data_IF_630936405159
#
_entry.id   IF_630936405159
#
_cell.length_a   1.000
_cell.length_b   1.000
_cell.length_c   1.000
_cell.angle_alpha   90.00
_cell.angle_beta   90.00
_cell.angle_gamma   90.00
#
_symmetry.space_group_name_H-M   'P 1'
#
loop_
_entity.id
_entity.type
_entity.pdbx_description
1 polymer ?
#
# COMPACT_ATOMS: atom_id res chain seq x y z
N UNK A 1 -10.81 -6.19 6.16
CA UNK A 1 -9.38 -6.43 5.82
C UNK A 1 -8.74 -5.53 5.99
N UNK A 2 -7.79 -5.69 6.90
CA UNK A 2 -6.67 -4.60 7.19
C UNK A 2 -5.01 -4.72 6.75
N UNK A 3 -4.70 -3.92 6.60
CA UNK A 3 -3.18 -4.17 6.51
C UNK A 3 -2.39 -3.12 7.86
N UNK A 4 -1.62 -3.46 7.91
CA UNK A 4 -0.33 -3.13 8.91
C UNK A 4 1.12 -2.72 8.24
N UNK A 5 1.36 -1.51 8.64
CA UNK A 5 2.94 -1.53 7.99
C UNK A 5 3.86 -1.90 9.12
N UNK A 6 5.16 -2.15 8.68
CA UNK A 6 6.27 -2.08 9.91
C UNK A 6 6.47 -1.28 10.39
N UNK A 7 6.54 0.01 9.86
CA UNK A 7 6.53 1.41 10.26
C UNK A 7 5.51 2.04 10.48
N UNK A 8 5.52 2.59 11.93
CA UNK A 8 4.38 3.38 12.35
C UNK A 8 4.34 4.91 11.53
N UNK A 9 5.66 5.08 11.29
CA UNK A 9 5.41 6.67 10.66
C UNK A 9 5.39 6.82 9.10
N UNK A 10 5.05 4.81 8.45
CA UNK A 10 5.04 4.97 7.34
C UNK A 10 5.82 5.67 5.99
N UNK A 11 6.86 5.65 6.34
CA UNK A 11 8.25 6.60 5.70
C UNK A 11 8.59 4.87 5.26
N UNK A 12 9.03 5.33 4.23
CA UNK A 12 10.03 4.27 3.42
C UNK A 12 10.60 4.52 2.26
N UNK A 13 12.11 4.47 2.34
CA UNK A 13 13.17 4.43 1.44
C UNK A 13 13.04 3.95 -0.26
N UNK A 14 13.22 4.91 -1.24
CA UNK A 14 13.02 4.40 -2.43
C UNK A 14 14.51 3.14 -2.54
N UNK A 15 14.31 1.79 -3.28
CA UNK A 15 15.59 1.14 -2.96
C UNK A 15 15.61 0.39 -1.77
N UNK A 16 14.53 0.16 -0.96
CA UNK A 16 14.96 -0.20 0.06
C UNK A 16 13.25 -1.12 0.64
N UNK A 17 13.40 -2.20 1.36
CA UNK A 17 12.14 -3.70 1.59
C UNK A 17 11.01 -2.36 2.43
N UNK A 18 9.99 -2.60 1.63
CA UNK A 18 8.73 -2.57 2.75
C UNK A 18 8.41 -3.73 3.08
N UNK A 19 8.18 -3.69 4.17
CA UNK A 19 7.82 -4.81 5.07
C UNK A 19 6.21 -4.89 5.29
N UNK A 20 5.53 -5.53 5.56
CA UNK A 20 3.68 -5.50 5.77
C UNK A 20 3.47 -6.47 6.47
N UNK A 21 2.26 -6.44 7.18
CA UNK A 21 1.05 -7.68 7.15
C UNK A 21 -0.40 -7.50 6.97
N UNK A 22 -0.83 -8.21 6.25
CA UNK A 22 -2.09 -8.32 5.99
C UNK A 22 -3.21 -9.54 6.78
N UNK A 23 -4.49 -8.83 6.34
CA UNK A 23 -5.33 -10.13 6.31
C UNK A 23 -6.82 -10.21 6.43
N UNK A 24 -7.71 -10.56 5.89
CA UNK A 24 -8.79 -10.25 5.92
C UNK A 24 -9.52 -11.54 7.24
N UNK A 25 -10.58 -10.78 7.57
CA UNK A 25 -11.26 -11.70 8.48
C UNK A 25 -13.10 -11.29 8.15
N UNK A 26 -13.93 -11.89 8.75
CA UNK A 26 -15.18 -11.54 9.12
C UNK A 26 -15.85 -12.22 7.47
N UNK A 27 -15.09 -12.70 6.79
CA UNK A 27 -15.65 -13.68 5.48
C UNK A 27 -15.17 -15.02 5.48
N UNK A 28 -15.89 -16.01 5.09
CA UNK A 28 -16.03 -17.25 4.75
C UNK A 28 -15.37 -17.28 3.77
N UNK A 29 -14.44 -18.22 3.94
CA UNK A 29 -13.55 -18.51 2.60
C UNK A 29 -14.00 -19.15 1.49
N UNK A 30 -14.94 -19.88 1.81
CA UNK A 30 -15.23 -20.14 0.37
C UNK A 30 -16.49 -19.52 -0.04
N UNK A 31 -16.82 -18.31 0.25
CA UNK A 31 -17.02 -17.29 -0.68
C UNK A 31 -15.89 -16.15 -0.98
N UNK A 32 -14.91 -16.45 -1.20
CA UNK A 32 -14.09 -15.66 -1.59
C UNK A 32 -13.65 -16.72 -3.03
N UNK A 33 -13.46 -15.93 -4.44
CA UNK A 33 -13.35 -16.52 -5.65
C UNK A 33 -11.68 -15.84 -5.46
N UNK A 34 -11.05 -14.87 -5.23
CA UNK A 34 -9.82 -14.87 -4.86
C UNK A 34 -9.64 -13.79 -3.81
N UNK A 35 -8.32 -13.28 -3.97
CA UNK A 35 -7.33 -12.27 -2.75
C UNK A 35 -6.74 -11.59 -4.02
N UNK A 36 -6.26 -10.60 -4.19
CA UNK A 36 -5.00 -9.23 -4.53
C UNK A 36 -4.25 -8.67 -3.47
N UNK A 37 -2.69 -8.90 -3.52
CA UNK A 37 -2.35 -7.82 -2.95
C UNK A 37 -1.42 -7.19 -3.93
N UNK A 38 -1.05 -5.48 -3.81
CA UNK A 38 -0.52 -4.74 -4.47
C UNK A 38 0.41 -3.87 -3.44
N UNK A 39 1.26 -3.51 -4.11
CA UNK A 39 1.88 -2.04 -4.01
C UNK A 39 2.01 -1.72 -5.31
N UNK A 40 1.43 -0.20 -4.84
CA UNK A 40 1.24 0.64 -5.82
C UNK A 40 1.55 1.86 -5.89
N UNK A 41 1.62 3.13 -6.96
CA UNK A 41 1.59 4.35 -6.86
C UNK A 41 0.42 4.79 -7.98
N UNK A 42 -0.24 6.01 -7.35
CA UNK A 42 -1.22 6.52 -8.31
C UNK A 42 -1.03 8.26 -7.83
N UNK A 43 -1.00 8.89 -9.30
CA UNK A 43 -1.37 10.22 -8.77
C UNK A 43 -2.92 10.94 -9.12
N UNK A 44 -3.03 12.07 -7.78
CA UNK A 44 -4.12 12.36 -7.59
C UNK A 44 -4.10 13.79 -7.96
N UNK A 45 -4.76 14.88 -8.18
CA UNK A 45 -4.96 16.16 -9.02
C UNK A 45 -5.75 16.76 -9.50
N UNK A 46 -5.54 17.84 -10.35
CA UNK A 46 -6.51 18.75 -11.32
C UNK A 46 -5.36 17.53 -13.04
N UNK A 47 -5.70 16.87 -13.73
CA UNK A 47 -5.22 16.90 -14.80
C UNK A 47 -5.82 15.09 -14.91
N UNK A 48 -4.80 14.32 -15.64
CA UNK A 48 -5.02 12.99 -15.71
C UNK A 48 -4.36 12.41 -14.50
N UNK A 49 -5.21 10.92 -14.15
CA UNK A 49 -4.84 9.91 -12.97
C UNK A 49 -4.20 9.27 -13.66
N UNK A 50 -2.77 8.88 -13.28
CA UNK A 50 -1.68 7.90 -13.52
C UNK A 50 -1.89 7.01 -12.38
N UNK A 51 -1.85 5.63 -12.91
CA UNK A 51 -1.62 4.25 -11.65
C UNK A 51 -0.83 3.28 -12.05
N UNK A 52 0.55 3.08 -11.70
CA UNK A 52 1.02 1.93 -11.75
C UNK A 52 1.29 0.70 -10.84
N UNK A 53 1.01 -0.59 -11.10
CA UNK A 53 1.44 -1.96 -10.30
C UNK A 53 2.81 -2.06 -10.18
N UNK A 54 3.43 -1.44 -8.30
CA UNK A 54 4.78 -2.12 -8.60
C UNK A 54 5.23 -3.40 -7.99
N UNK A 55 4.35 -4.17 -7.10
CA UNK A 55 4.54 -5.72 -7.11
C UNK A 55 3.10 -6.07 -6.67
N UNK A 56 2.69 -7.07 -7.28
CA UNK A 56 1.31 -7.85 -7.07
C UNK A 56 2.06 -9.37 -7.01
N UNK A 57 0.54 -9.67 -6.12
CA UNK A 57 -0.04 -11.23 -5.77
C UNK A 57 -0.85 -11.63 -6.10
N UNK A 58 -1.39 -12.56 -6.67
CA UNK A 58 -2.77 -12.87 -6.44
C UNK A 58 -2.86 -14.18 -5.63
N UNK A 59 -3.46 -14.47 -4.93
CA UNK A 59 -4.01 -15.96 -4.21
C UNK A 59 -5.94 -16.19 -4.97
N UNK A 60 -5.64 -17.28 -5.52
CA UNK A 60 -6.89 -18.15 -6.09
C UNK A 60 -7.45 -18.39 -4.91
N UNK A 61 -8.65 -19.41 -5.24
CA UNK A 61 -9.54 -19.85 -3.99
C UNK A 61 -8.60 -21.59 -3.41
N UNK A 62 -8.09 -22.36 -4.15
CA UNK A 62 -7.37 -23.07 -3.80
C UNK A 62 -5.92 -22.26 -2.95
N UNK A 63 -5.39 -21.38 -3.31
CA UNK A 63 -4.40 -20.98 -2.41
C UNK A 63 -5.18 -20.53 -1.09
N UNK A 64 -5.96 -20.23 -1.07
CA UNK A 64 -6.47 -18.97 0.03
C UNK A 64 -6.87 -20.74 1.24
N UNK A 65 -7.13 -21.55 0.22
CA UNK A 65 -7.63 -22.79 1.44
C UNK A 65 -6.31 -23.72 1.88
N UNK A 66 -5.50 -23.85 1.15
CA UNK A 66 -4.30 -24.16 1.46
C UNK A 66 -3.10 -22.85 2.50
N UNK A 67 -3.53 -21.85 2.08
CA UNK A 67 -2.34 -21.05 3.50
C UNK A 67 -3.23 -20.07 4.29
N UNK A 68 -4.45 -20.54 4.32
CA UNK A 68 -5.65 -19.97 5.58
C UNK A 68 -5.58 -18.80 5.62
N UNK A 69 -6.71 -18.20 5.58
CA UNK A 69 -7.33 -16.08 5.60
C UNK A 69 -7.50 -16.05 6.67
N UNK A 70 -7.98 -16.87 8.28
CA UNK A 70 -7.91 -16.16 9.54
C UNK A 70 -6.24 -15.62 10.00
N UNK A 71 -4.86 -16.28 9.51
CA UNK A 71 -4.02 -15.97 9.82
C UNK A 71 -3.38 -14.37 9.25
N UNK A 72 -2.78 -14.26 9.75
CA UNK A 72 -2.12 -13.27 9.10
C UNK A 72 -0.87 -13.19 8.09
N UNK A 73 -1.39 -12.87 6.81
CA UNK A 73 0.02 -13.28 5.80
C UNK A 73 0.69 -11.70 6.16
N UNK A 74 2.29 -12.49 5.26
CA UNK A 74 3.30 -11.66 5.07
C UNK A 74 3.75 -10.78 3.74
N UNK A 75 4.09 -10.03 3.30
CA UNK A 75 4.37 -8.73 2.37
C UNK A 75 5.82 -8.12 2.08
N UNK A 76 6.61 -8.82 1.92
CA UNK A 76 7.89 -8.26 1.10
C UNK A 76 8.01 -7.50 -0.33
N UNK A 77 8.27 -6.26 -0.24
CA UNK A 77 8.50 -5.98 -1.54
C UNK A 77 9.80 -4.89 -1.58
N UNK A 78 10.66 -4.75 -2.04
CA UNK A 78 11.96 -4.21 -2.71
C UNK A 78 11.14 -3.13 -3.38
N UNK A 79 11.16 -1.78 -2.84
CA UNK A 79 10.65 -0.89 -3.43
C UNK A 79 11.55 -0.39 -4.75
N UNK A 80 11.07 0.52 -5.94
CA UNK A 80 11.91 1.34 -6.48
C UNK A 80 12.40 2.46 -5.88
N UNK A 81 13.24 2.85 -7.15
CA UNK A 81 13.89 4.57 -6.24
C UNK A 81 12.77 5.47 -6.46
N UNK A 82 12.00 5.41 -7.35
CA UNK A 82 11.22 6.14 -8.02
C UNK A 82 9.71 5.55 -8.27
N UNK A 83 8.58 6.66 -8.24
CA UNK A 83 8.74 8.02 -8.10
C UNK A 83 8.10 8.24 -6.81
N UNK A 84 9.18 8.88 -6.17
CA UNK A 84 9.03 9.68 -4.58
C UNK A 84 7.34 9.99 -4.69
N UNK A 85 7.01 9.92 -2.92
CA UNK A 85 5.63 10.58 -2.47
C UNK A 85 6.01 12.10 -3.02
N UNK A 86 5.01 12.99 -3.65
CA UNK A 86 4.42 14.10 -3.15
C UNK A 86 3.47 14.86 -3.26
N UNK A 87 3.29 15.80 -2.50
CA UNK A 87 1.70 16.36 -1.76
C UNK A 87 2.26 17.98 -2.29
N UNK A 88 2.31 17.99 -3.56
CA UNK A 88 2.25 19.40 -4.30
C UNK A 88 0.52 19.40 -4.56
N UNK A 89 0.03 20.95 -4.15
CA UNK A 89 -0.83 21.37 -4.79
C UNK A 89 -1.83 21.36 -5.60
N UNK A 90 -0.94 20.75 -7.14
CA UNK A 90 -1.88 20.99 -8.07
C UNK A 90 -1.66 18.92 -8.32
N UNK A 91 -0.85 18.45 -7.90
CA UNK A 91 -0.40 17.12 -8.11
C UNK A 91 -0.24 16.21 -6.95
N UNK A 92 -0.32 14.86 -6.40
CA UNK A 92 -0.09 14.32 -5.54
C UNK A 92 0.38 13.17 -6.09
N UNK A 93 1.68 12.37 -5.56
CA UNK A 93 1.79 10.82 -5.63
C UNK A 93 1.50 10.59 -4.78
N UNK A 94 1.09 9.22 -4.51
CA UNK A 94 0.12 8.61 -3.60
C UNK A 94 0.83 7.07 -3.74
N UNK A 95 1.50 6.02 -2.59
CA UNK A 95 2.17 5.16 -2.40
C UNK A 95 0.39 4.34 -1.40
N UNK A 96 0.51 3.29 -1.62
CA UNK A 96 -0.26 2.48 -1.14
C UNK A 96 0.41 1.02 -1.11
N UNK A 97 -0.28 0.04 -0.26
CA UNK A 97 -0.65 -1.34 -0.21
C UNK A 97 -1.89 -1.56 -0.10
N UNK A 98 -2.82 -1.99 -1.35
CA UNK A 98 -3.56 -2.20 -2.01
C UNK A 98 -4.71 -3.95 -1.27
N UNK A 99 -5.48 -3.98 -0.61
CA UNK A 99 -5.83 -5.48 -0.85
C UNK A 99 -7.10 -5.39 -1.86
N UNK A 100 -7.40 -6.36 -2.59
CA UNK A 100 -8.88 -6.52 -2.92
C UNK A 100 -9.13 -8.17 -3.36
N UNK A 101 -10.62 -7.99 -2.41
CA UNK A 101 -11.08 -9.57 -2.10
C UNK A 101 -12.08 -9.85 -3.44
N UNK A 102 -12.37 -10.46 -3.99
CA UNK A 102 -13.55 -10.90 -4.63
C UNK A 102 -14.14 -12.00 -4.01
N UNK A 103 -15.11 -11.97 -4.55
CA UNK A 103 -16.36 -13.18 -4.07
C UNK A 103 -17.23 -13.65 -5.46
N UNK A 104 -17.05 -14.86 -5.09
CA UNK A 104 -17.91 -16.12 -5.86
C UNK A 104 -19.04 -15.33 -6.31
N UNK A 105 -19.96 -14.76 -5.77
CA UNK A 105 -21.28 -14.18 -5.95
C UNK A 105 -21.38 -12.93 -6.89
N UNK A 106 -19.70 -12.13 -7.26
CA UNK A 106 -19.29 -11.18 -8.22
C UNK A 106 -19.13 -9.64 -7.60
N UNK A 107 -19.10 -9.65 -5.85
CA UNK A 107 -18.94 -8.59 -5.58
C UNK A 107 -17.36 -8.94 -5.08
N UNK A 108 -16.45 -7.28 -4.93
CA UNK A 108 -15.35 -6.28 -4.65
C UNK A 108 -15.31 -5.86 -3.50
N UNK A 109 -14.11 -6.18 -2.66
CA UNK A 109 -14.07 -5.14 -1.48
C UNK A 109 -12.35 -4.95 -1.56
N UNK A 110 -12.40 -3.58 -1.43
CA UNK A 110 -11.00 -2.79 -1.66
C UNK A 110 -10.80 -2.40 -0.05
N UNK A 111 -9.48 -2.47 0.26
CA UNK A 111 -8.68 -1.18 1.16
C UNK A 111 -7.41 -0.78 0.91
N UNK A 112 -6.88 0.24 1.12
CA UNK A 112 -5.60 0.65 0.89
C UNK A 112 -5.25 0.82 2.07
N UNK A 113 -4.01 1.11 2.86
CA UNK A 113 -2.94 1.45 3.66
C UNK A 113 -2.10 2.09 3.04
N UNK A 114 -2.28 3.75 3.28
CA UNK A 114 -1.43 4.49 2.19
C UNK A 114 0.04 4.32 3.25
N UNK A 115 1.42 4.84 2.17
CA UNK A 115 2.16 4.89 2.85
C UNK A 115 3.39 6.07 2.07
N UNK A 116 4.12 6.71 2.33
CA UNK A 116 5.32 7.41 1.99
C UNK A 116 6.30 7.29 1.33
N UNK A 117 6.93 7.09 0.18
CA UNK A 117 8.32 6.76 -0.18
C UNK A 117 9.04 7.99 -0.34
N UNK A 118 9.85 7.97 0.11
CA UNK A 118 11.14 8.83 0.65
C UNK A 118 12.13 8.78 -0.14
N UNK A 119 13.47 10.00 -0.24
CA UNK A 119 14.50 9.77 -1.03
C UNK A 119 15.45 8.94 -0.30
N UNK A 120 16.55 7.96 -0.91
CA UNK A 120 17.24 7.39 0.00
C UNK A 120 18.06 8.10 0.61
N UNK A 121 18.88 7.75 2.38
CA UNK A 121 19.79 8.57 3.10
C UNK A 121 18.63 9.36 3.96
N UNK A 122 17.05 9.88 3.37
CA UNK A 122 16.14 10.50 4.10
C UNK A 122 16.66 10.05 5.44
N UNK A 123 15.78 9.23 5.88
CA UNK A 123 15.31 8.32 7.03
C UNK A 123 16.84 8.32 7.67
N UNK A 124 16.58 8.99 9.38
CA UNK A 124 18.06 9.20 10.15
C UNK A 124 17.82 9.70 11.50
N UNK A 125 17.49 9.47 12.37
CA UNK A 125 17.02 9.05 13.62
C UNK A 125 16.89 10.54 14.25
N UNK A 126 15.57 10.78 13.93
CA UNK A 126 14.83 12.59 14.36
C UNK A 126 14.46 13.75 13.63
N UNK A 127 13.38 13.61 13.07
CA UNK A 127 12.65 14.69 12.13
C UNK A 127 12.82 14.29 11.04
N UNK A 128 12.09 14.48 10.22
CA UNK A 128 11.93 13.97 8.52
C UNK A 128 10.92 14.43 8.06
N UNK A 129 10.74 15.47 6.64
CA UNK A 129 9.93 16.10 5.84
C UNK A 129 9.71 15.16 4.73
N UNK A 130 8.25 15.38 4.40
CA UNK A 130 7.68 14.57 3.19
C UNK A 130 7.60 15.92 2.06
N UNK A 131 8.59 15.96 1.26
CA UNK A 131 9.07 17.15 0.20
C UNK A 131 7.94 17.52 -0.24
N UNK A 132 7.38 18.89 0.47
CA UNK A 132 6.25 19.53 0.08
C UNK A 132 5.78 20.03 1.37
N UNK A 133 5.98 20.17 2.43
CA UNK A 133 5.88 20.28 4.25
C UNK A 133 6.14 21.25 4.59
N UNK A 134 5.81 22.64 3.77
CA UNK A 134 6.14 23.87 4.12
C UNK A 134 4.39 24.98 4.23
N UNK A 135 4.33 25.37 5.30
CA UNK A 135 3.59 26.51 5.56
C UNK A 135 2.43 26.41 6.30
N UNK A 136 1.60 25.92 7.05
CA UNK A 136 0.83 26.89 8.45
C UNK A 136 1.28 26.49 9.35
N UNK A 137 2.05 27.30 10.50
CA UNK A 137 1.74 27.80 11.39
C UNK A 137 0.60 28.96 11.45
N UNK A 138 -0.09 28.86 12.02
CA UNK A 138 -1.19 30.03 12.62
C UNK A 138 -0.55 30.95 13.47
N UNK A 139 -0.87 32.36 12.70
CA UNK A 139 -0.78 33.23 13.88
C UNK A 139 -2.24 33.86 13.32
#
# INVERSE_FOLDING_TARGET
MSVCLCREDGMYEGGKTLEARWRISRVDLDALAAVEVSVLWYTEGKGDTDMQVHYFTRFEKDDLHRCGLADEQSLNCLLPATPLSYHGRLIRVKWAVRIRAFTVDGRKFMTEQPFYMVAPGSISNGTQSVVGEQRRRLS
#
